data_IF_900931663150
#
_entry.id   IF_900931663150
#
_cell.length_a   1.000
_cell.length_b   1.000
_cell.length_c   1.000
_cell.angle_alpha   90.00
_cell.angle_beta   90.00
_cell.angle_gamma   90.00
#
_symmetry.space_group_name_H-M   'P 1'
#
loop_
_entity.id
_entity.type
_entity.pdbx_description
1 polymer ?
#
# COMPACT_ATOMS: atom_id res chain seq x y z
N UNK A 1 6.75 26.09 26.26
CA UNK A 1 7.92 25.82 24.52
C UNK A 1 6.90 24.37 24.27
N UNK A 2 6.47 25.03 23.17
CA UNK A 2 5.63 24.22 22.62
C UNK A 2 6.44 22.83 21.85
N UNK A 3 5.91 21.75 22.29
CA UNK A 3 6.64 20.64 21.69
C UNK A 3 5.37 20.02 20.95
N UNK A 4 6.01 19.06 19.78
CA UNK A 4 5.31 19.17 18.57
C UNK A 4 4.91 17.61 18.23
N UNK A 5 4.10 16.76 17.89
CA UNK A 5 4.00 15.73 18.34
C UNK A 5 3.44 14.93 16.46
N UNK A 6 4.69 15.04 15.64
CA UNK A 6 4.43 14.07 14.76
C UNK A 6 4.24 12.54 14.68
N UNK A 7 3.06 12.04 14.25
CA UNK A 7 3.24 10.63 13.99
C UNK A 7 3.70 10.15 12.33
N UNK A 8 4.44 9.13 13.26
CA UNK A 8 5.50 8.49 11.75
C UNK A 8 4.77 7.40 11.17
N UNK A 9 4.14 7.23 9.95
CA UNK A 9 3.64 6.57 9.48
C UNK A 9 4.42 5.86 7.96
N UNK A 10 4.88 4.66 8.26
CA UNK A 10 5.96 3.98 6.98
C UNK A 10 5.33 2.02 7.43
N UNK A 11 5.18 1.71 5.61
CA UNK A 11 4.95 0.69 5.42
C UNK A 11 6.32 -0.38 5.66
N UNK A 12 6.47 -0.60 6.90
CA UNK A 12 7.90 -1.44 7.39
C UNK A 12 8.19 -2.95 6.51
N UNK A 13 9.30 -2.94 5.63
CA UNK A 13 9.70 -3.82 4.62
C UNK A 13 11.14 -4.16 4.61
N UNK A 14 11.38 -5.06 5.54
CA UNK A 14 12.87 -5.17 6.08
C UNK A 14 13.98 -4.29 5.85
N UNK A 15 15.46 -4.22 5.62
CA UNK A 15 15.91 -3.31 5.59
C UNK A 15 16.59 -2.30 4.57
N UNK A 16 15.35 -2.60 3.33
CA UNK A 16 14.75 -1.42 2.37
C UNK A 16 13.79 -0.36 2.74
N UNK A 17 14.62 1.02 2.89
CA UNK A 17 13.55 1.72 3.26
C UNK A 17 12.77 1.93 2.60
N UNK A 18 10.90 1.87 2.88
CA UNK A 18 10.28 2.39 2.75
C UNK A 18 9.89 4.14 3.20
N UNK A 19 9.23 4.55 2.00
CA UNK A 19 8.78 5.85 2.21
C UNK A 19 7.88 6.29 3.16
N UNK A 20 8.49 6.92 4.57
CA UNK A 20 8.06 7.10 5.45
C UNK A 20 7.18 8.53 5.44
N UNK A 21 5.97 8.69 5.57
CA UNK A 21 4.85 9.63 5.83
C UNK A 21 4.55 10.15 7.46
N UNK A 22 4.79 11.57 7.65
CA UNK A 22 4.31 12.39 8.65
C UNK A 22 3.31 13.24 8.84
N UNK A 23 3.10 12.98 9.93
CA UNK A 23 1.64 13.87 10.19
C UNK A 23 2.85 15.55 10.48
N UNK A 24 1.37 16.47 9.95
CA UNK A 24 1.93 17.82 10.29
C UNK A 24 1.55 17.93 11.90
N UNK A 25 2.70 19.27 12.39
CA UNK A 25 2.74 19.35 13.80
C UNK A 25 1.73 19.66 14.33
N UNK A 26 1.32 18.97 15.76
CA UNK A 26 0.69 20.34 16.59
C UNK A 26 0.89 20.00 17.83
N UNK A 27 0.10 21.38 18.14
CA UNK A 27 0.74 22.03 19.83
C UNK A 27 0.56 20.81 20.70
N UNK A 28 1.49 20.07 21.92
CA UNK A 28 1.43 19.40 22.98
C UNK A 28 -0.07 19.30 24.05
N UNK A 29 -0.26 18.35 23.51
CA UNK A 29 -1.92 17.92 24.11
C UNK A 29 -1.72 16.22 24.55
N UNK A 30 -2.66 15.88 25.27
CA UNK A 30 -2.41 14.60 25.71
C UNK A 30 -3.75 13.44 24.71
N UNK A 31 -4.57 14.67 23.67
CA UNK A 31 -4.99 14.71 23.00
C UNK A 31 -5.04 14.84 21.31
N UNK A 32 -4.32 14.82 20.79
CA UNK A 32 -3.89 15.07 19.24
C UNK A 32 -4.88 14.72 18.27
N UNK A 33 -5.37 15.48 17.31
CA UNK A 33 -6.65 14.88 16.28
C UNK A 33 -5.59 15.35 15.59
N UNK A 34 -5.60 14.55 14.46
CA UNK A 34 -5.00 14.51 13.42
C UNK A 34 -5.56 14.05 12.21
N UNK A 35 -7.08 14.85 11.30
CA UNK A 35 -7.54 14.20 10.27
C UNK A 35 -6.43 14.52 9.08
N UNK A 36 -5.77 13.48 8.79
CA UNK A 36 -4.73 13.74 7.71
C UNK A 36 -4.65 12.31 7.08
N UNK A 37 -4.88 11.48 5.66
CA UNK A 37 -4.67 10.80 5.22
C UNK A 37 -3.71 10.71 4.17
N UNK A 38 -3.28 9.44 4.57
CA UNK A 38 -1.75 8.84 3.58
C UNK A 38 -2.17 7.89 2.75
N UNK A 39 -1.41 7.89 1.38
CA UNK A 39 -1.76 6.61 1.03
C UNK A 39 -0.18 6.05 0.91
N UNK A 40 -0.29 4.81 0.73
CA UNK A 40 1.06 3.88 0.42
C UNK A 40 0.77 2.67 -0.69
N UNK A 41 1.39 3.56 -1.67
CA UNK A 41 0.87 2.12 -2.72
C UNK A 41 1.97 0.96 -2.45
N UNK A 42 2.22 -0.18 -2.38
CA UNK A 42 2.73 -1.59 -2.57
C UNK A 42 2.47 -1.96 -3.76
N UNK A 43 3.96 -1.64 -4.49
CA UNK A 43 3.78 -2.06 -5.96
C UNK A 43 4.62 -3.49 -5.70
N UNK A 44 3.73 -4.54 -6.14
CA UNK A 44 4.74 -6.41 -6.09
C UNK A 44 5.35 -5.99 -7.21
N UNK A 45 7.30 -6.10 -6.90
CA UNK A 45 8.10 -6.38 -8.20
C UNK A 45 7.45 -6.96 -9.54
N UNK A 46 7.08 -6.63 -10.63
CA UNK A 46 6.83 -7.61 -11.38
C UNK A 46 8.11 -8.73 -11.89
N UNK A 47 8.11 -9.97 -11.76
CA UNK A 47 9.23 -10.94 -11.90
C UNK A 47 8.47 -11.22 -13.17
N UNK A 48 8.85 -10.22 -14.31
CA UNK A 48 8.69 -10.44 -15.46
C UNK A 48 10.30 -10.27 -16.46
N UNK A 49 11.37 -10.54 -15.48
CA UNK A 49 12.60 -10.94 -16.20
C UNK A 49 13.09 -11.75 -15.24
N UNK A 50 13.32 -13.24 -15.70
CA UNK A 50 13.77 -14.20 -15.02
C UNK A 50 15.25 -14.40 -15.02
N UNK A 51 15.70 -13.38 -14.44
CA UNK A 51 17.24 -13.25 -13.90
C UNK A 51 17.11 -13.00 -12.33
N UNK A 52 16.82 -13.83 -11.27
CA UNK A 52 17.57 -14.05 -10.22
C UNK A 52 17.43 -12.95 -9.43
N UNK A 53 16.48 -12.64 -9.21
CA UNK A 53 15.77 -12.28 -7.40
C UNK A 53 14.29 -12.32 -7.38
N UNK A 54 14.48 -13.48 -7.29
CA UNK A 54 12.55 -14.19 -7.07
C UNK A 54 12.50 -12.94 -5.78
N UNK A 55 11.55 -11.85 -5.84
CA UNK A 55 10.58 -11.62 -4.82
C UNK A 55 9.75 -12.44 -4.76
N UNK A 56 9.28 -13.96 -3.86
CA UNK A 56 8.47 -14.53 -3.92
C UNK A 56 7.35 -14.32 -3.20
N UNK A 57 5.67 -14.52 -3.77
CA UNK A 57 5.04 -14.24 -3.03
C UNK A 57 4.98 -14.36 -1.88
N UNK A 58 5.79 -14.99 -1.27
CA UNK A 58 5.92 -14.44 0.81
C UNK A 58 6.07 -13.39 0.99
N UNK A 59 6.81 -12.60 0.12
CA UNK A 59 7.13 -11.29 0.61
C UNK A 59 6.47 -10.26 0.99
N UNK A 60 5.24 -10.33 0.30
CA UNK A 60 3.82 -9.42 0.60
C UNK A 60 3.17 -9.78 1.91
N UNK A 61 3.53 -11.07 2.07
CA UNK A 61 2.92 -11.88 3.99
C UNK A 61 3.77 -11.14 4.83
N UNK A 62 5.22 -11.00 4.28
CA UNK A 62 5.96 -9.90 5.41
C UNK A 62 5.76 -8.51 5.40
N UNK A 63 4.89 -7.93 4.81
CA UNK A 63 5.14 -6.68 4.88
C UNK A 63 3.82 -6.26 6.32
N UNK A 64 4.11 -4.99 6.80
CA UNK A 64 3.19 -4.31 7.98
C UNK A 64 3.42 -3.20 7.85
N UNK A 65 2.30 -2.38 7.88
CA UNK A 65 2.28 -1.08 8.20
C UNK A 65 2.28 -0.45 9.63
N UNK A 66 3.80 0.10 9.90
CA UNK A 66 3.56 0.97 11.42
C UNK A 66 3.36 2.13 11.02
N UNK A 67 3.40 2.61 12.76
CA UNK A 67 2.68 3.91 12.76
C UNK A 67 3.25 4.19 13.81
N UNK A 68 4.45 5.14 14.38
CA UNK A 68 5.25 5.45 15.48
C UNK A 68 4.84 7.08 15.57
N UNK A 69 4.57 7.01 17.51
CA UNK A 69 4.04 8.47 18.06
C UNK A 69 5.22 8.86 18.06
N UNK A 70 6.13 10.27 17.93
CA UNK A 70 6.96 11.09 18.39
C UNK A 70 6.25 12.47 19.17
N UNK A 71 7.51 12.51 19.21
CA UNK A 71 7.55 13.97 20.54
C UNK A 71 8.56 15.23 19.83
N UNK A 72 8.62 15.73 18.46
CA UNK A 72 9.29 16.42 17.97
C UNK A 72 9.57 17.77 18.80
N UNK A 73 11.34 17.58 19.08
CA UNK A 73 11.68 18.72 19.83
C UNK A 73 13.07 19.34 19.35
N UNK A 74 12.48 20.72 19.28
CA UNK A 74 13.57 21.57 18.85
C UNK A 74 14.72 21.57 19.65
N UNK A 75 14.98 21.10 20.74
CA UNK A 75 16.14 20.88 21.45
C UNK A 75 16.98 20.06 21.20
N UNK A 76 18.61 20.17 21.63
CA UNK A 76 19.55 19.54 21.18
C UNK A 76 19.66 18.14 21.28
N UNK A 77 18.75 17.07 22.10
CA UNK A 77 18.39 16.08 22.45
C UNK A 77 17.52 14.92 21.19
N UNK A 78 17.24 16.06 20.39
CA UNK A 78 16.57 15.13 19.66
C UNK A 78 14.87 15.05 19.65
N UNK A 79 14.33 14.23 18.33
CA UNK A 79 13.11 13.30 18.70
C UNK A 79 12.87 12.50 19.85
N UNK A 80 11.99 12.82 20.51
CA UNK A 80 11.28 11.71 21.70
C UNK A 80 10.37 10.38 21.42
N UNK A 81 10.64 9.04 21.75
CA UNK A 81 9.66 8.41 21.00
C UNK A 81 8.83 8.31 21.71
N UNK A 82 7.30 8.44 21.63
CA UNK A 82 6.18 8.18 22.57
C UNK A 82 5.74 6.91 23.02
N UNK A 83 6.39 6.32 21.90
CA UNK A 83 5.64 4.71 21.12
C UNK A 83 5.31 4.58 20.02
N UNK A 84 5.15 2.83 19.79
CA UNK A 84 4.92 2.66 18.37
C UNK A 84 3.35 2.11 18.24
N UNK A 85 2.60 2.45 17.45
CA UNK A 85 1.26 1.30 17.12
C UNK A 85 1.67 0.10 16.58
N UNK A 86 1.16 -1.23 16.82
CA UNK A 86 0.75 -2.31 16.01
C UNK A 86 1.26 -2.39 14.83
N UNK A 87 2.22 -3.55 14.25
CA UNK A 87 2.42 -3.72 12.92
C UNK A 87 1.49 -3.94 12.60
N UNK A 88 0.70 -3.73 11.37
CA UNK A 88 -0.52 -4.11 10.59
C UNK A 88 0.25 -4.96 9.53
N UNK A 89 -0.13 -6.04 9.75
CA UNK A 89 -0.02 -7.29 8.45
C UNK A 89 -0.90 -6.96 7.31
N UNK A 90 -0.33 -6.74 6.12
CA UNK A 90 -1.43 -6.62 5.14
C UNK A 90 -2.34 -7.61 4.63
N UNK A 91 -1.84 -9.25 4.94
CA UNK A 91 -2.85 -10.24 5.32
C UNK A 91 -4.45 -9.54 5.55
N UNK A 92 -3.52 -9.31 7.09
CA UNK A 92 -4.55 -9.12 8.45
C UNK A 92 -6.04 -7.59 8.20
N UNK A 93 -5.43 -6.67 7.34
CA UNK A 93 -5.89 -5.93 6.60
C UNK A 93 -7.24 -6.22 5.73
N UNK A 94 -6.21 -7.03 4.86
CA UNK A 94 -7.24 -7.25 3.57
C UNK A 94 -8.39 -8.71 3.66
N UNK A 95 -7.83 -9.24 4.75
CA UNK A 95 -9.30 -9.51 5.16
C UNK A 95 -10.67 -9.03 5.34
N UNK A 96 -10.19 -7.80 6.35
CA UNK A 96 -11.46 -6.88 7.06
C UNK A 96 -11.84 -5.74 5.88
N UNK A 97 -10.57 -5.83 4.90
CA UNK A 97 -10.80 -4.21 4.16
C UNK A 97 -10.51 -2.93 4.68
N UNK A 98 -12.05 -2.45 5.87
CA UNK A 98 -11.57 -1.63 6.45
C UNK A 98 -11.26 -1.90 8.21
N UNK A 99 -10.40 -0.98 8.75
CA UNK A 99 -10.02 -1.17 10.34
C UNK A 99 -10.76 0.37 10.94
N UNK A 100 -11.20 0.75 11.67
CA UNK A 100 -11.15 2.13 12.02
C UNK A 100 -11.65 1.19 14.28
N UNK A 101 -10.25 1.71 14.50
CA UNK A 101 -10.46 1.16 16.17
C UNK A 101 -9.37 1.61 16.72
N UNK A 102 -9.55 1.84 18.05
CA UNK A 102 -8.06 2.16 19.20
C UNK A 102 -7.29 1.15 19.02
N UNK A 103 -6.16 1.28 18.92
CA UNK A 103 -4.52 0.85 19.17
C UNK A 103 -3.69 1.25 20.36
N UNK A 104 -3.79 -0.03 21.43
CA UNK A 104 -2.46 0.64 21.98
C UNK A 104 -0.91 0.58 21.99
N UNK A 105 -0.58 1.96 22.33
CA UNK A 105 1.09 2.27 21.74
C UNK A 105 1.80 1.02 22.34
N UNK A 106 2.84 0.62 21.80
CA UNK A 106 3.68 -0.35 22.11
C UNK A 106 5.07 0.26 22.65
N UNK A 107 5.57 -0.53 23.40
CA UNK A 107 7.24 0.04 23.92
C UNK A 107 8.24 -0.29 22.68
N UNK A 108 9.27 0.24 22.96
CA UNK A 108 10.55 0.25 21.56
C UNK A 108 11.46 -0.96 21.57
N UNK A 109 11.58 -1.64 20.62
CA UNK A 109 12.00 -3.11 21.42
C UNK A 109 13.66 -3.12 21.27
N UNK A 110 14.24 -1.94 21.67
CA UNK A 110 15.88 -1.49 21.50
C UNK A 110 16.56 -1.64 23.19
N UNK A 111 16.07 -2.34 23.86
CA UNK A 111 16.93 -2.94 25.33
C UNK A 111 17.02 -2.42 26.19
N UNK A 112 16.28 -1.40 25.69
CA UNK A 112 16.09 0.34 27.27
C UNK A 112 15.41 -0.74 28.39
N UNK A 113 15.11 0.32 29.22
CA UNK A 113 14.20 0.35 30.61
C UNK A 113 12.67 -0.64 30.17
N UNK A 114 12.64 -1.31 30.97
CA UNK A 114 10.87 -1.83 30.42
C UNK A 114 10.14 -0.63 30.64
N UNK A 115 9.17 -0.15 29.02
CA UNK A 115 8.25 0.68 30.08
C UNK A 115 6.95 0.07 29.66
N UNK A 116 6.02 0.16 30.69
CA UNK A 116 4.83 -0.56 31.41
C UNK A 116 3.85 0.20 29.93
N UNK A 117 3.28 -0.90 29.47
CA UNK A 117 2.16 -1.05 28.24
C UNK A 117 1.00 0.16 29.21
N UNK A 118 0.89 0.34 29.90
CA UNK A 118 -0.22 0.90 31.30
C UNK A 118 0.27 2.52 30.94
N UNK A 119 1.29 2.61 30.86
CA UNK A 119 2.21 4.20 31.01
C UNK A 119 2.06 4.83 29.54
N UNK A 120 1.71 3.77 28.38
CA UNK A 120 1.28 4.13 27.45
C UNK A 120 0.15 4.60 26.97
N UNK A 121 -0.17 5.62 25.40
CA UNK A 121 -1.52 5.77 24.96
C UNK A 121 -1.62 5.15 24.20
N UNK A 122 -3.01 5.24 23.40
CA UNK A 122 -3.11 4.53 22.73
C UNK A 122 -3.61 5.60 21.79
N UNK A 123 -3.86 5.29 20.25
CA UNK A 123 -4.08 6.27 18.52
C UNK A 123 -5.74 5.59 17.86
N UNK A 124 -6.40 6.06 17.47
CA UNK A 124 -7.67 5.45 16.90
C UNK A 124 -6.78 5.96 15.19
N UNK A 125 -6.96 4.79 14.55
CA UNK A 125 -6.82 4.94 12.97
C UNK A 125 -7.78 4.57 11.81
N UNK A 126 -8.05 4.80 11.24
CA UNK A 126 -8.46 4.38 9.78
C UNK A 126 -7.97 3.94 9.06
N UNK A 127 -7.84 2.56 8.81
CA UNK A 127 -6.76 1.89 7.99
C UNK A 127 -7.92 1.19 6.91
N UNK A 128 -7.52 1.93 5.49
CA UNK A 128 -8.51 1.17 4.51
C UNK A 128 -7.42 0.70 3.93
N UNK A 129 -7.89 -1.29 3.23
CA UNK A 129 -6.51 -1.54 1.82
C UNK A 129 -6.98 -1.96 0.95
N UNK A 130 -7.15 -1.82 -0.49
CA UNK A 130 -7.28 -2.19 -1.36
C UNK A 130 -6.19 -2.54 -2.37
N UNK A 131 -6.81 -3.62 -2.48
CA UNK A 131 -5.91 -4.71 -3.46
C UNK A 131 -6.41 -4.93 -4.68
N UNK A 132 -5.75 -4.70 -5.88
CA UNK A 132 -6.30 -4.91 -7.49
C UNK A 132 -5.91 -6.56 -7.72
N UNK A 133 -6.99 -7.27 -7.78
CA UNK A 133 -7.26 -8.50 -8.33
C UNK A 133 -7.26 -8.87 -9.67
N UNK A 134 -6.06 -9.89 -10.75
CA UNK A 134 -6.01 -10.15 -11.87
C UNK A 134 -6.76 -11.10 -11.94
N UNK A 135 -7.77 -11.74 -12.63
CA UNK A 135 -8.40 -13.07 -12.96
C UNK A 135 -7.10 -13.41 -13.62
N UNK A 136 -7.70 -15.41 -13.40
CA UNK A 136 -7.13 -16.46 -13.94
C UNK A 136 -6.80 -15.83 -15.69
N UNK A 137 -5.90 -16.59 -16.17
CA UNK A 137 -6.02 -16.19 -17.72
C UNK A 137 -7.03 -16.82 -18.08
N UNK A 138 -7.60 -17.18 -18.34
CA UNK A 138 -8.36 -18.98 -18.29
C UNK A 138 -9.88 -17.40 -18.73
N UNK A 139 -10.40 -16.86 -17.91
CA UNK A 139 -11.56 -15.77 -18.42
C UNK A 139 -10.93 -14.49 -19.05
N UNK A 140 -9.90 -14.45 -19.07
CA UNK A 140 -9.42 -13.56 -20.61
C UNK A 140 -9.64 -14.44 -22.19
N UNK A 141 -9.96 -15.75 -21.88
CA UNK A 141 -10.13 -16.56 -23.22
C UNK A 141 -11.17 -16.39 -23.96
N UNK A 142 -12.14 -16.20 -23.77
CA UNK A 142 -13.55 -15.25 -24.80
C UNK A 142 -13.00 -14.18 -25.25
N UNK A 143 -12.50 -13.04 -24.05
CA UNK A 143 -12.64 -11.87 -25.14
C UNK A 143 -11.26 -12.06 -26.44
N UNK A 144 -9.91 -12.91 -25.38
CA UNK A 144 -9.07 -12.76 -26.70
C UNK A 144 -9.48 -13.28 -28.04
N UNK A 145 -10.22 -14.55 -27.90
CA UNK A 145 -10.71 -15.26 -28.93
C UNK A 145 -11.75 -14.08 -30.05
N UNK A 146 -12.56 -13.04 -29.24
CA UNK A 146 -13.24 -12.29 -29.94
C UNK A 146 -12.25 -11.29 -30.33
N UNK A 147 -11.40 -10.51 -29.80
CA UNK A 147 -10.31 -9.61 -30.26
C UNK A 147 -9.39 -9.78 -32.03
N UNK A 148 -9.07 -11.63 -31.29
CA UNK A 148 -8.79 -12.32 -32.66
C UNK A 148 -9.47 -12.48 -33.94
N UNK A 149 -10.74 -13.16 -33.74
CA UNK A 149 -11.92 -12.92 -34.44
C UNK A 149 -12.25 -12.05 -35.69
N UNK A 150 -12.26 -10.25 -34.81
CA UNK A 150 -12.71 -9.26 -35.22
C UNK A 150 -11.90 -8.47 -35.66
N UNK A 151 -10.45 -8.91 -36.47
CA UNK A 151 -9.51 -8.67 -36.81
C UNK A 151 -9.73 -9.30 -37.95
N UNK A 152 -10.19 -10.50 -37.73
CA UNK A 152 -10.43 -11.42 -38.95
C UNK A 152 -11.53 -11.56 -40.15
N UNK A 153 -12.56 -10.20 -39.68
CA UNK A 153 -13.46 -10.12 -40.11
C UNK A 153 -13.53 -8.89 -41.05
N UNK A 154 -12.12 -8.12 -41.29
CA UNK A 154 -11.64 -7.29 -42.07
C UNK A 154 -11.46 -7.55 -43.89
N UNK A 155 -11.38 -8.89 -43.99
CA UNK A 155 -10.96 -9.48 -45.18
C UNK A 155 -11.99 -9.40 -46.23
N UNK A 156 -12.28 -8.30 -47.11
CA UNK A 156 -12.49 -8.28 -48.53
C UNK A 156 -13.86 -7.81 -49.04
N UNK A 157 -13.83 -6.95 -48.98
CA UNK A 157 -15.07 -6.49 -49.89
C UNK A 157 -14.28 -6.35 -51.30
N UNK A 158 -14.05 -7.78 -51.96
CA UNK A 158 -13.53 -7.50 -53.34
C UNK A 158 -14.54 -7.10 -54.05
N UNK A 159 -13.97 -6.30 -55.30
CA UNK A 159 -14.58 -5.24 -56.58
C UNK A 159 -15.44 -6.32 -57.20
N UNK A 160 -16.72 -6.33 -57.64
CA UNK A 160 -17.41 -7.22 -58.07
C UNK A 160 -17.29 -6.57 -59.73
N UNK A 161 -15.92 -7.39 -60.37
CA UNK A 161 -15.82 -7.31 -61.80
C UNK A 161 -16.86 -7.32 -62.56
N UNK A 162 -17.39 -6.08 -63.10
CA UNK A 162 -18.58 -5.95 -64.17
C UNK A 162 -17.90 -6.35 -65.70
N UNK A 163 -19.02 -7.19 -66.13
CA UNK A 163 -18.83 -7.92 -67.37
C UNK A 163 -19.25 -7.05 -67.68
N UNK A 164 -18.51 -6.56 -69.17
CA UNK A 164 -18.35 -5.98 -70.40
C UNK A 164 -19.20 -6.53 -71.09
N UNK A 165 -19.96 -6.40 -71.44
CA UNK A 165 -20.81 -7.29 -72.84
C UNK A 165 -20.35 -6.74 -73.85
N UNK A 166 -19.78 -7.23 -74.61
CA UNK A 166 -19.41 -7.06 -76.09
C UNK A 166 -20.34 -7.59 -77.17
N UNK A 167 -20.96 -5.72 -77.46
CA UNK A 167 -22.10 -6.12 -78.43
C UNK A 167 -21.41 -6.00 -79.67
N UNK A 168 -20.91 -6.30 -80.91
CA UNK A 168 -21.33 -5.83 -82.54
C UNK A 168 -20.31 -4.69 -82.96
#
# INVERSE_FOLDING_TARGET
>A
MDSVIPTLLYPYWGPSRSEAKKTKVKRKTNNPQFEETFYFEVTRPLSHTKRQFDVEEEDVDKLALRVDLWNASNLKFGDEFLGGGPGFSLKTLGQAGVHDAWYFLQPRDNGGKPVKVDELGSLRLNIVYTEDHVFPSDHYSPLRDLLLTSSANVKGSSPKKLKTDSRG
#
